data_IF_612357977522
#
_entry.id   IF_612357977522
#
_cell.length_a   1.000
_cell.length_b   1.000
_cell.length_c   1.000
_cell.angle_alpha   90.00
_cell.angle_beta   90.00
_cell.angle_gamma   90.00
#
_symmetry.space_group_name_H-M   'P 1'
#
loop_
_entity.id
_entity.type
_entity.pdbx_description
1 polymer ?
#
# COMPACT_ATOMS: atom_id res chain seq x y z
N UNK A 1 20.03 -10.60 -1.48
CA UNK A 1 20.26 -12.33 -1.69
C UNK A 1 21.55 -12.40 -0.83
N UNK A 2 22.36 -11.84 -0.47
CA UNK A 2 23.34 -12.52 0.06
C UNK A 2 23.95 -12.85 1.60
N UNK A 3 22.46 -12.28 2.52
CA UNK A 3 23.04 -11.94 4.36
C UNK A 3 22.17 -13.53 4.50
N UNK A 4 21.03 -14.21 3.67
CA UNK A 4 20.86 -15.58 4.45
C UNK A 4 21.78 -16.98 4.28
N UNK A 5 23.10 -16.40 3.70
CA UNK A 5 24.56 -17.51 2.96
C UNK A 5 25.41 -17.10 4.08
N UNK A 6 25.22 -15.97 4.87
CA UNK A 6 26.34 -15.69 5.84
C UNK A 6 25.89 -16.07 7.12
N UNK A 7 24.82 -16.75 7.52
CA UNK A 7 24.77 -17.41 8.62
C UNK A 7 25.11 -19.05 8.90
N UNK A 8 26.42 -18.36 9.85
CA UNK A 8 27.45 -19.89 10.04
C UNK A 8 26.31 -21.10 10.17
N UNK A 9 27.14 -22.14 9.77
CA UNK A 9 26.48 -23.34 10.12
C UNK A 9 26.35 -23.60 11.70
N UNK A 10 27.40 -22.82 12.63
CA UNK A 10 27.29 -23.26 14.08
C UNK A 10 26.14 -22.96 14.51
N UNK A 11 25.22 -22.39 14.20
CA UNK A 11 24.07 -21.22 14.76
C UNK A 11 23.14 -22.01 14.72
N UNK A 12 22.72 -22.86 12.92
CA UNK A 12 21.97 -23.62 12.52
C UNK A 12 22.48 -24.69 12.28
N UNK A 13 22.29 -25.82 12.98
CA UNK A 13 22.80 -27.36 12.46
C UNK A 13 22.07 -28.06 11.88
N UNK A 14 20.35 -28.35 11.73
CA UNK A 14 19.96 -28.73 10.78
C UNK A 14 19.91 -28.25 9.40
N UNK A 15 20.29 -29.00 8.76
CA UNK A 15 20.15 -28.95 7.30
C UNK A 15 19.36 -28.07 6.21
N UNK A 16 17.86 -29.25 7.05
CA UNK A 16 16.49 -29.14 6.53
C UNK A 16 16.22 -27.42 6.60
N UNK A 17 15.92 -27.77 8.47
CA UNK A 17 15.42 -26.21 8.58
C UNK A 17 16.38 -24.75 7.76
N UNK A 18 17.86 -25.26 7.69
CA UNK A 18 18.23 -23.92 7.19
C UNK A 18 18.14 -23.69 5.77
N UNK A 19 17.74 -24.66 4.91
CA UNK A 19 17.39 -25.02 3.69
C UNK A 19 15.77 -24.24 3.21
N UNK A 20 14.77 -24.52 4.37
CA UNK A 20 13.66 -23.92 4.50
C UNK A 20 14.03 -22.45 4.48
N UNK A 21 14.86 -22.05 5.70
CA UNK A 21 15.45 -20.73 5.77
C UNK A 21 15.70 -19.76 4.48
N UNK A 22 16.50 -20.39 3.99
CA UNK A 22 17.23 -19.74 2.47
C UNK A 22 16.07 -19.70 1.51
N UNK A 23 14.75 -20.94 1.59
CA UNK A 23 13.78 -20.39 0.20
C UNK A 23 12.88 -19.70 0.95
N UNK A 24 12.13 -19.63 2.59
CA UNK A 24 11.65 -18.15 3.04
C UNK A 24 12.13 -16.93 2.73
N UNK A 25 13.89 -16.68 2.92
CA UNK A 25 14.71 -15.52 2.37
C UNK A 25 14.57 -15.28 0.89
N UNK A 26 13.91 -15.86 0.27
CA UNK A 26 14.12 -15.62 -1.12
C UNK A 26 12.59 -15.13 -1.65
N UNK A 27 11.48 -15.35 -0.45
CA UNK A 27 10.21 -14.32 -0.82
C UNK A 27 10.44 -13.29 0.09
N UNK A 28 11.32 -13.27 0.76
CA UNK A 28 11.07 -11.99 1.68
C UNK A 28 11.74 -10.67 0.84
N UNK A 29 11.32 -9.35 1.30
CA UNK A 29 11.36 -7.79 1.16
C UNK A 29 13.21 -7.53 1.73
N UNK A 30 13.50 -6.40 1.14
CA UNK A 30 14.98 -6.38 1.02
C UNK A 30 15.54 -6.28 2.64
N UNK A 31 14.29 -5.97 3.64
CA UNK A 31 14.53 -5.68 4.99
C UNK A 31 14.12 -7.06 6.00
N UNK A 32 13.51 -8.10 5.14
CA UNK A 32 13.73 -9.81 5.10
C UNK A 32 11.95 -9.68 5.82
N UNK A 33 11.42 -8.76 5.83
CA UNK A 33 9.97 -8.82 6.42
C UNK A 33 8.87 -9.54 5.49
N UNK A 34 7.84 -9.85 5.69
CA UNK A 34 6.03 -9.88 5.13
C UNK A 34 6.55 -11.11 4.49
N UNK A 35 7.33 -12.17 4.90
CA UNK A 35 7.37 -13.63 3.81
C UNK A 35 6.07 -14.22 3.94
N UNK A 36 5.50 -14.86 3.27
CA UNK A 36 4.22 -15.55 3.68
C UNK A 36 3.78 -16.62 2.36
N UNK A 37 5.21 -17.34 1.97
CA UNK A 37 4.37 -18.21 1.20
C UNK A 37 3.46 -19.89 1.73
N UNK A 38 3.13 -20.21 0.96
CA UNK A 38 2.04 -21.39 1.91
C UNK A 38 3.36 -22.40 2.14
N UNK A 39 2.54 -23.34 2.98
CA UNK A 39 3.12 -24.69 2.99
C UNK A 39 3.46 -25.58 2.48
N UNK A 40 2.45 -25.36 1.16
CA UNK A 40 2.58 -26.35 0.21
C UNK A 40 3.71 -25.56 -0.84
N UNK A 41 3.89 -24.34 -0.91
CA UNK A 41 4.65 -23.81 -1.79
C UNK A 41 6.13 -24.16 -1.41
N UNK A 42 6.34 -24.10 -0.35
CA UNK A 42 7.88 -24.29 0.21
C UNK A 42 8.26 -25.78 0.29
N UNK A 43 6.97 -26.56 0.03
CA UNK A 43 7.24 -28.34 0.44
C UNK A 43 7.52 -28.35 -1.15
N UNK A 44 6.89 -27.75 -2.57
CA UNK A 44 7.60 -27.78 -3.98
C UNK A 44 9.02 -27.33 -3.66
N UNK A 45 9.17 -26.09 -3.43
CA UNK A 45 10.49 -25.34 -3.55
C UNK A 45 11.74 -26.10 -3.03
N UNK A 46 11.58 -26.75 -1.75
CA UNK A 46 12.57 -27.49 -0.80
C UNK A 46 12.43 -29.20 -1.40
N UNK A 47 11.64 -29.37 -1.88
CA UNK A 47 11.88 -31.14 -1.61
C UNK A 47 10.52 -31.62 -0.54
N UNK A 48 10.85 -31.12 0.58
CA UNK A 48 10.38 -31.62 1.97
C UNK A 48 8.62 -32.13 1.84
N UNK A 49 8.09 -33.06 2.54
CA UNK A 49 6.68 -32.85 2.95
C UNK A 49 6.51 -31.77 4.01
N UNK A 50 5.34 -31.21 3.49
CA UNK A 50 4.34 -30.38 3.93
C UNK A 50 4.35 -30.57 5.87
N UNK A 51 4.28 -31.64 6.41
CA UNK A 51 4.71 -31.91 7.64
C UNK A 51 6.29 -31.64 7.73
N UNK A 52 7.34 -32.16 7.27
CA UNK A 52 8.22 -31.44 7.77
C UNK A 52 8.73 -30.15 7.49
N UNK A 53 7.98 -29.33 6.70
CA UNK A 53 8.12 -28.13 6.66
C UNK A 53 7.56 -27.16 7.67
N UNK A 54 6.15 -27.48 8.74
CA UNK A 54 5.78 -27.05 9.20
C UNK A 54 7.08 -27.13 10.48
N UNK A 55 7.23 -28.82 11.08
CA UNK A 55 8.05 -28.88 11.96
C UNK A 55 9.48 -27.86 11.71
N UNK A 56 9.84 -27.70 10.73
CA UNK A 56 11.17 -26.81 10.65
C UNK A 56 11.16 -25.32 10.33
N UNK A 57 9.74 -24.51 10.39
CA UNK A 57 9.40 -23.44 10.41
C UNK A 57 8.95 -23.46 11.89
N UNK A 58 8.55 -24.35 12.75
CA UNK A 58 8.29 -24.36 14.42
C UNK A 58 9.89 -24.59 14.79
N UNK A 59 10.74 -24.95 14.71
CA UNK A 59 12.77 -25.24 14.90
C UNK A 59 12.40 -24.06 14.72
N UNK A 60 12.34 -23.07 13.23
CA UNK A 60 13.33 -21.95 13.18
C UNK A 60 12.41 -21.09 14.18
N UNK A 61 11.39 -21.03 14.33
CA UNK A 61 10.54 -19.95 15.29
C UNK A 61 11.04 -19.89 16.64
N UNK A 62 10.98 -21.37 17.17
CA UNK A 62 11.70 -21.41 18.64
C UNK A 62 13.34 -20.99 18.93
N UNK A 63 13.92 -21.11 17.79
CA UNK A 63 15.29 -20.97 18.11
C UNK A 63 15.41 -19.32 17.03
N UNK A 64 14.73 -18.51 17.26
CA UNK A 64 14.87 -17.29 17.22
C UNK A 64 15.28 -16.89 15.83
N UNK A 65 15.12 -17.45 14.63
CA UNK A 65 15.38 -16.92 13.51
C UNK A 65 14.10 -16.74 12.67
N UNK A 66 12.69 -16.95 12.41
CA UNK A 66 11.44 -16.07 12.32
C UNK A 66 11.04 -15.83 13.09
N UNK A 67 10.00 -14.44 13.16
CA UNK A 67 9.30 -13.86 13.82
C UNK A 67 7.83 -13.99 12.84
N UNK A 68 6.64 -14.16 14.06
CA UNK A 68 5.48 -13.65 13.14
C UNK A 68 5.45 -12.60 12.88
N UNK A 69 4.52 -12.06 11.37
CA UNK A 69 5.39 -11.21 11.41
C UNK A 69 3.50 -10.12 11.04
N UNK A 70 3.29 -9.17 10.17
CA UNK A 70 2.45 -8.69 9.98
C UNK A 70 1.24 -9.62 9.35
N UNK A 71 0.16 -10.17 9.62
CA UNK A 71 -0.70 -11.11 9.05
C UNK A 71 -1.88 -10.42 8.33
N UNK A 72 -1.60 -9.25 8.63
CA UNK A 72 -2.65 -8.32 7.40
C UNK A 72 -2.06 -8.19 6.18
N UNK A 73 -1.03 -8.30 6.05
CA UNK A 73 -0.07 -8.51 4.64
C UNK A 73 -1.22 -9.74 3.86
N UNK A 74 -1.16 -10.65 4.76
CA UNK A 74 -1.99 -11.67 3.94
C UNK A 74 -3.26 -11.33 3.54
N UNK A 75 -3.61 -10.74 4.66
CA UNK A 75 -5.44 -10.30 4.39
C UNK A 75 -5.57 -9.40 2.76
N UNK A 76 -4.49 -8.82 2.27
CA UNK A 76 -4.68 -7.62 1.51
C UNK A 76 -4.48 -8.74 0.15
N UNK A 77 -3.52 -9.61 -0.18
CA UNK A 77 -3.93 -10.56 -1.03
C UNK A 77 -4.67 -11.77 -0.85
N UNK A 78 -5.47 -12.20 0.05
CA UNK A 78 -6.02 -13.42 -0.04
C UNK A 78 -7.53 -13.24 0.91
N UNK A 79 -8.50 -12.56 0.76
CA UNK A 79 -9.85 -12.67 0.62
C UNK A 79 -10.54 -13.77 1.85
N UNK A 80 -10.07 -14.53 1.87
CA UNK A 80 -10.45 -16.21 2.17
C UNK A 80 -9.94 -16.29 3.67
N UNK A 81 -10.32 -16.08 4.64
CA UNK A 81 -9.37 -16.36 5.77
C UNK A 81 -8.84 -17.11 6.26
N UNK A 82 -9.81 -18.51 6.19
CA UNK A 82 -9.00 -20.02 6.04
C UNK A 82 -7.40 -20.20 5.18
N UNK A 83 -7.47 -19.27 4.20
CA UNK A 83 -6.27 -20.14 2.89
C UNK A 83 -5.06 -19.16 3.68
N UNK A 84 -5.30 -18.19 4.40
CA UNK A 84 -4.10 -17.26 4.68
C UNK A 84 -3.05 -17.78 5.12
N UNK A 85 -1.87 -17.87 4.44
CA UNK A 85 -0.37 -18.68 5.14
C UNK A 85 -0.11 -17.83 6.03
N UNK A 86 0.83 -18.34 7.00
CA UNK A 86 1.22 -17.33 7.89
C UNK A 86 2.08 -16.60 7.39
N UNK A 87 1.97 -14.87 7.76
CA UNK A 87 3.25 -14.43 7.69
C UNK A 87 4.60 -14.27 8.74
N UNK A 88 5.75 -14.74 7.85
CA UNK A 88 6.96 -14.10 8.81
C UNK A 88 7.97 -13.23 8.66
N UNK A 89 8.45 -12.78 9.28
CA UNK A 89 9.67 -12.20 9.50
C UNK A 89 10.79 -12.32 9.82
N UNK A 90 12.25 -11.99 9.25
CA UNK A 90 13.48 -13.00 9.34
C UNK A 90 13.89 -11.98 10.00
N UNK A 91 14.92 -12.37 11.01
CA UNK A 91 15.64 -11.61 12.09
C UNK A 91 17.02 -11.98 11.34
N UNK A 92 17.19 -10.73 10.57
CA UNK A 92 18.57 -10.36 10.03
C UNK A 92 19.75 -9.60 10.83
N UNK A 93 19.36 -8.87 11.73
CA UNK A 93 20.08 -8.34 12.52
C UNK A 93 20.12 -8.68 13.93
N UNK A 94 20.88 -9.60 14.00
CA UNK A 94 22.07 -10.22 15.14
C UNK A 94 22.10 -8.70 16.37
N UNK A 95 21.74 -8.60 17.30
CA UNK A 95 22.00 -7.06 17.95
C UNK A 95 20.85 -7.04 18.41
N UNK A 96 19.76 -6.92 18.64
CA UNK A 96 18.73 -6.35 19.64
C UNK A 96 17.37 -7.37 19.32
N UNK A 97 17.28 -8.52 19.89
CA UNK A 97 16.02 -8.96 20.49
C UNK A 97 14.92 -7.79 20.04
N UNK A 98 13.91 -7.70 19.53
CA UNK A 98 12.94 -6.80 19.55
C UNK A 98 12.34 -6.85 20.92
N UNK A 99 12.60 -5.72 21.76
CA UNK A 99 12.40 -5.97 22.99
C UNK A 99 11.06 -6.35 23.73
N UNK A 100 9.96 -7.59 23.78
CA UNK A 100 9.25 -8.06 24.23
C UNK A 100 7.78 -6.69 24.58
N UNK A 101 7.13 -6.35 23.89
CA UNK A 101 5.98 -4.99 23.53
C UNK A 101 4.75 -6.05 25.12
N UNK A 102 4.82 -6.94 25.49
CA UNK A 102 4.05 -7.05 26.44
C UNK A 102 4.01 -5.78 27.45
N UNK A 103 2.95 -5.12 27.46
CA UNK A 103 2.41 -3.86 28.05
C UNK A 103 3.26 -2.72 27.93
N UNK A 104 2.74 -1.62 27.48
CA UNK A 104 2.55 -0.37 27.12
C UNK A 104 1.01 -0.16 27.81
N UNK A 105 0.95 -0.48 29.12
CA UNK A 105 -0.36 0.15 29.74
C UNK A 105 0.27 0.62 31.14
N UNK A 106 0.12 1.62 31.57
CA UNK A 106 0.55 1.99 33.01
C UNK A 106 -1.08 1.41 33.66
N UNK A 107 -0.40 0.67 34.80
CA UNK A 107 -1.35 -0.01 35.70
C UNK A 107 -0.72 1.28 36.90
N UNK A 108 -1.33 2.28 36.90
CA UNK A 108 -1.56 3.25 37.93
C UNK A 108 -2.05 2.66 39.29
N UNK A 109 -1.93 1.60 39.97
CA UNK A 109 -2.18 1.39 41.51
C UNK A 109 -1.33 0.89 42.42
N UNK A 110 0.00 1.68 42.54
CA UNK A 110 0.62 1.22 43.39
C UNK A 110 1.76 2.57 43.99
N UNK A 111 2.05 3.44 45.26
CA UNK A 111 2.56 4.44 45.04
C UNK A 111 3.40 3.87 46.67
N UNK A 112 4.47 3.19 45.71
CA UNK A 112 5.84 2.76 46.58
C UNK A 112 6.43 3.78 46.82
N UNK A 113 6.00 4.70 47.87
CA UNK A 113 6.66 5.85 48.16
C UNK A 113 7.42 5.73 49.98
N UNK A 114 8.53 5.27 49.99
CA UNK A 114 9.22 4.55 51.24
C UNK A 114 9.26 5.99 51.87
N UNK A 115 8.73 6.69 53.42
CA UNK A 115 9.15 7.79 53.83
C UNK A 115 10.38 6.73 54.50
N UNK A 116 11.23 7.54 55.08
CA UNK A 116 12.70 7.36 55.49
C UNK A 116 13.12 8.79 56.18
N UNK A 117 12.17 9.62 56.83
CA UNK A 117 12.70 10.53 57.56
C UNK A 117 13.82 10.11 58.27
N UNK A 118 15.46 10.68 58.95
CA UNK A 118 16.08 11.01 59.12
C UNK A 118 17.69 11.42 59.23
N UNK A 119 18.22 12.69 59.41
CA UNK A 119 19.31 12.93 59.25
C UNK A 119 19.52 14.35 58.49
N UNK A 120 19.09 15.78 58.93
CA UNK A 120 19.12 16.57 58.37
C UNK A 120 20.55 17.33 59.57
N UNK A 121 21.69 17.51 58.61
CA UNK A 121 22.62 18.29 59.18
C UNK A 121 22.48 19.84 58.10
N UNK A 122 22.66 20.99 58.86
CA UNK A 122 22.29 21.81 57.97
C UNK A 122 23.82 22.66 58.47
N UNK A 123 24.57 22.48 57.46
CA UNK A 123 25.82 23.56 57.53
C UNK A 123 26.83 23.23 56.79
N UNK A 124 27.26 23.31 55.67
CA UNK A 124 28.36 23.97 54.32
C UNK A 124 27.82 24.52 53.57
N UNK A 125 28.33 25.69 53.57
CA UNK A 125 28.12 26.67 52.28
C UNK A 125 29.38 26.28 51.62
N UNK A 126 29.32 25.71 50.30
CA UNK A 126 30.12 25.58 48.74
C UNK A 126 29.23 25.08 47.68
N UNK A 127 29.69 25.98 46.65
CA UNK A 127 29.69 26.03 45.68
C UNK A 127 29.01 27.17 44.45
N UNK A 128 28.84 27.70 43.96
CA UNK A 128 28.18 28.73 42.51
C UNK A 128 27.11 28.52 42.57
N UNK A 129 26.89 29.85 42.08
CA UNK A 129 25.66 30.76 41.80
C UNK A 129 24.77 29.86 40.79
N UNK A 130 23.23 29.80 40.89
CA UNK A 130 22.58 28.51 40.26
C UNK A 130 22.48 29.52 39.19
N UNK A 131 22.82 28.84 37.92
CA UNK A 131 22.42 28.91 36.45
C UNK A 131 21.23 29.37 36.43
N UNK A 132 20.45 30.56 35.72
CA UNK A 132 19.24 30.70 35.28
C UNK A 132 18.52 29.53 35.06
N UNK A 133 17.03 29.71 35.87
CA UNK A 133 16.13 28.95 35.59
C UNK A 133 15.73 28.90 34.33
N UNK A 134 15.92 27.48 33.34
CA UNK A 134 15.13 27.68 32.24
C UNK A 134 13.89 27.87 32.47
N UNK A 135 12.94 28.31 31.28
CA UNK A 135 11.55 29.16 30.96
C UNK A 135 10.92 27.82 31.03
N UNK A 136 9.77 28.52 32.40
CA UNK A 136 9.07 27.46 32.73
C UNK A 136 7.63 27.08 31.52
N UNK A 137 7.48 25.85 31.21
CA UNK A 137 6.63 25.40 30.10
C UNK A 137 5.18 25.82 30.55
N UNK A 138 5.05 26.76 30.19
CA UNK A 138 3.70 27.37 30.69
C UNK A 138 2.53 26.43 30.15
N UNK A 139 1.85 25.31 30.97
CA UNK A 139 0.72 24.32 30.64
C UNK A 139 -0.16 25.67 30.40
N UNK A 140 -0.61 25.37 28.65
CA UNK A 140 -1.70 26.28 28.17
C UNK A 140 -2.97 26.11 29.11
N UNK A 141 -3.46 27.21 29.06
CA UNK A 141 -4.81 27.67 29.62
C UNK A 141 -6.19 26.86 28.69
N UNK A 142 -7.30 26.19 29.83
CA UNK A 142 -7.93 25.30 29.45
C UNK A 142 -8.92 26.05 28.43
N UNK A 143 -8.85 27.48 28.22
CA UNK A 143 -9.70 28.11 26.99
C UNK A 143 -8.73 27.71 25.83
N UNK A 144 -7.71 28.22 25.94
CA UNK A 144 -6.60 28.14 25.11
C UNK A 144 -6.57 26.60 24.27
N UNK A 145 -6.51 25.31 25.51
CA UNK A 145 -6.87 23.84 24.75
C UNK A 145 -7.98 24.22 24.21
N UNK A 146 -9.55 24.62 24.15
CA UNK A 146 -10.39 24.56 23.19
C UNK A 146 -10.29 25.16 22.30
N UNK A 147 -9.69 26.55 22.07
CA UNK A 147 -9.23 27.21 21.27
C UNK A 147 -8.59 26.28 19.80
N UNK A 148 -7.34 25.22 20.70
CA UNK A 148 -7.10 24.78 19.81
C UNK A 148 -7.25 23.94 19.63
N UNK A 149 -8.09 22.75 20.18
CA UNK A 149 -8.94 22.05 19.70
C UNK A 149 -10.29 22.00 18.71
N UNK A 150 -10.59 23.23 18.67
CA UNK A 150 -11.60 23.72 17.85
C UNK A 150 -10.77 24.39 16.39
N UNK A 151 -9.89 24.86 16.20
CA UNK A 151 -9.17 25.02 14.99
C UNK A 151 -8.20 23.95 14.37
N UNK A 152 -7.94 22.50 15.38
CA UNK A 152 -7.73 21.31 14.87
C UNK A 152 -9.20 20.82 14.10
N UNK A 153 -10.02 21.23 14.87
CA UNK A 153 -11.54 20.37 14.42
C UNK A 153 -12.02 20.64 13.34
N UNK A 154 -11.65 22.21 12.62
CA UNK A 154 -12.23 22.74 11.58
C UNK A 154 -11.27 22.42 10.42
N UNK A 155 -9.42 22.14 11.11
CA UNK A 155 -8.76 22.07 9.99
C UNK A 155 -9.03 20.23 9.57
N UNK A 156 -9.45 19.40 10.50
CA UNK A 156 -9.46 17.99 10.52
C UNK A 156 -11.46 18.10 9.35
N UNK A 157 -12.21 18.78 9.45
CA UNK A 157 -13.27 18.60 8.43
C UNK A 157 -12.76 19.48 7.39
N UNK A 158 -11.87 20.76 7.10
CA UNK A 158 -11.26 21.17 5.63
C UNK A 158 -10.74 19.82 5.13
N UNK A 159 -10.21 19.19 5.81
CA UNK A 159 -9.11 17.94 5.38
C UNK A 159 -10.07 16.57 5.12
N UNK A 160 -11.45 16.32 5.83
CA UNK A 160 -12.10 15.40 5.73
C UNK A 160 -13.38 15.84 4.35
N UNK A 161 -13.67 17.10 3.65
CA UNK A 161 -13.95 17.77 2.90
C UNK A 161 -13.26 17.37 1.30
N UNK A 162 -12.20 17.04 1.27
CA UNK A 162 -11.24 16.92 0.43
C UNK A 162 -10.54 15.92 0.15
N UNK A 163 -11.23 14.43 0.66
CA UNK A 163 -10.78 13.13 0.18
C UNK A 163 -10.45 12.84 -1.06
N UNK A 164 -9.75 13.52 -2.19
CA UNK A 164 -9.79 13.12 -3.43
C UNK A 164 -9.14 11.65 -3.58
N UNK A 165 -8.72 10.94 -2.52
CA UNK A 165 -8.39 9.61 -2.73
C UNK A 165 -9.20 8.66 -2.13
N UNK A 166 -10.62 9.20 -2.04
CA UNK A 166 -11.84 8.27 -2.13
C UNK A 166 -12.48 7.47 -3.33
N UNK A 167 -12.28 6.09 -3.69
CA UNK A 167 -12.43 5.52 -4.87
C UNK A 167 -14.01 5.47 -4.48
N UNK A 168 -14.76 5.60 -5.71
CA UNK A 168 -16.16 5.25 -5.93
C UNK A 168 -16.67 5.24 -7.46
N UNK A 169 -17.45 3.95 -7.11
CA UNK A 169 -17.93 3.79 -8.55
C UNK A 169 -18.78 4.57 -9.16
N UNK A 170 -18.44 4.58 -10.32
CA UNK A 170 -19.29 5.72 -11.45
C UNK A 170 -20.87 6.17 -11.37
N UNK A 171 -21.38 7.33 -11.30
CA UNK A 171 -22.91 7.58 -10.99
C UNK A 171 -23.30 8.61 -12.24
N UNK A 172 -24.01 8.56 -12.50
CA UNK A 172 -25.16 9.45 -13.72
C UNK A 172 -24.64 10.55 -13.53
N UNK A 173 -24.79 11.24 -11.60
CA UNK A 173 -24.46 12.78 -11.60
C UNK A 173 -22.98 13.36 -11.53
N UNK A 174 -21.96 12.31 -11.82
CA UNK A 174 -20.69 12.51 -11.43
C UNK A 174 -20.14 13.51 -12.46
N UNK A 175 -19.49 14.71 -12.07
CA UNK A 175 -18.62 15.45 -13.08
C UNK A 175 -17.20 15.49 -13.08
N UNK A 176 -16.66 15.43 -14.14
CA UNK A 176 -15.19 15.55 -14.29
C UNK A 176 -14.13 16.87 -13.28
N UNK A 177 -13.54 16.84 -12.58
CA UNK A 177 -12.77 17.74 -11.84
C UNK A 177 -12.07 18.85 -12.75
N UNK A 178 -12.53 19.70 -12.95
CA UNK A 178 -11.98 20.49 -14.23
C UNK A 178 -10.37 20.94 -14.51
N UNK A 179 -9.46 20.77 -13.38
CA UNK A 179 -8.14 20.79 -13.15
C UNK A 179 -7.84 19.72 -13.91
N UNK A 180 -7.98 18.44 -12.90
CA UNK A 180 -7.74 17.33 -13.18
C UNK A 180 -7.73 16.38 -14.41
N UNK A 181 -8.79 16.80 -15.42
CA UNK A 181 -9.16 16.43 -16.56
C UNK A 181 -8.15 17.47 -17.25
N UNK A 182 -8.06 18.60 -17.12
CA UNK A 182 -7.20 19.79 -17.79
C UNK A 182 -5.66 18.89 -17.91
N UNK A 183 -5.27 18.31 -17.08
CA UNK A 183 -4.25 18.00 -16.44
C UNK A 183 -3.94 16.65 -17.68
N UNK A 184 -4.76 16.12 -17.49
CA UNK A 184 -4.77 14.07 -17.90
C UNK A 184 -5.12 14.48 -19.96
N UNK A 185 -5.94 15.31 -20.18
CA UNK A 185 -6.37 15.86 -21.51
C UNK A 185 -4.36 16.61 -22.02
N UNK A 186 -3.94 17.77 -21.51
CA UNK A 186 -2.53 17.99 -21.70
C UNK A 186 -1.84 16.97 -21.64
N UNK A 187 -1.93 15.54 -20.72
CA UNK A 187 -1.00 14.41 -20.59
C UNK A 187 -0.97 13.38 -21.84
N UNK A 188 -1.99 13.06 -21.82
CA UNK A 188 -2.53 12.37 -23.16
C UNK A 188 -2.45 13.43 -24.89
N UNK A 189 -1.94 14.38 -24.81
CA UNK A 189 -1.92 15.10 -26.10
C UNK A 189 -3.02 15.52 -26.38
N UNK A 190 -4.32 15.69 -25.90
CA UNK A 190 -5.45 15.46 -26.56
C UNK A 190 -6.12 17.05 -26.59
N UNK A 191 -6.55 17.90 -27.62
CA UNK A 191 -6.89 19.14 -27.53
C UNK A 191 -8.30 19.42 -26.14
N UNK A 192 -8.11 20.60 -25.74
CA UNK A 192 -8.88 20.97 -24.58
C UNK A 192 -10.76 20.85 -24.99
N UNK A 193 -10.37 20.97 -26.56
CA UNK A 193 -12.29 20.83 -26.97
C UNK A 193 -12.15 19.75 -27.27
N UNK A 194 -11.44 18.67 -26.79
CA UNK A 194 -12.46 17.31 -27.11
C UNK A 194 -13.30 16.70 -26.07
N UNK A 195 -13.86 17.39 -25.15
CA UNK A 195 -14.48 17.05 -24.12
C UNK A 195 -15.81 17.58 -24.77
N UNK A 196 -16.93 16.68 -25.28
CA UNK A 196 -18.27 16.82 -25.53
C UNK A 196 -19.59 16.32 -24.71
N UNK A 197 -20.50 16.83 -24.82
CA UNK A 197 -21.49 16.32 -23.48
C UNK A 197 -21.81 14.69 -24.28
N UNK A 198 -21.77 13.86 -25.16
CA UNK A 198 -21.67 12.99 -25.94
C UNK A 198 -20.95 11.83 -25.32
N UNK A 199 -19.61 12.26 -25.38
CA UNK A 199 -18.72 11.50 -25.19
C UNK A 199 -18.74 11.27 -23.18
N UNK A 200 -18.73 12.05 -22.96
CA UNK A 200 -19.31 11.99 -21.16
C UNK A 200 -20.57 11.25 -21.06
N UNK A 201 -21.57 11.34 -21.51
CA UNK A 201 -22.71 10.39 -21.49
C UNK A 201 -22.66 9.24 -21.96
N UNK A 202 -21.75 8.70 -22.74
CA UNK A 202 -21.31 7.57 -23.12
C UNK A 202 -20.44 6.65 -22.41
N UNK A 203 -19.57 7.44 -21.99
CA UNK A 203 -18.47 6.79 -21.00
C UNK A 203 -19.74 7.07 -19.64
N UNK A 204 -20.00 7.63 -18.99
CA UNK A 204 -20.75 7.47 -17.72
C UNK A 204 -22.13 6.05 -18.04
N UNK A 205 -22.62 6.16 -19.11
CA UNK A 205 -23.40 4.89 -19.42
C UNK A 205 -23.04 3.64 -18.96
N UNK A 206 -21.55 3.42 -20.02
CA UNK A 206 -20.63 2.35 -20.17
C UNK A 206 -20.43 1.73 -18.33
N UNK A 207 -19.76 2.66 -17.79
CA UNK A 207 -19.38 2.82 -16.57
C UNK A 207 -20.48 2.54 -15.56
N UNK A 208 -21.49 3.25 -15.20
CA UNK A 208 -22.81 3.01 -14.75
C UNK A 208 -23.30 1.56 -14.54
N UNK A 209 -23.43 1.11 -15.94
CA UNK A 209 -23.50 -0.24 -16.54
C UNK A 209 -22.73 -1.27 -15.25
N UNK A 210 -21.44 -1.03 -15.41
CA UNK A 210 -20.49 -2.13 -14.66
C UNK A 210 -19.94 -1.19 -12.60
N UNK A 211 -20.87 -1.34 -12.50
CA UNK A 211 -20.90 -0.80 -11.18
C UNK A 211 -19.45 -1.71 -10.34
N UNK A 212 -18.29 -2.82 -10.72
CA UNK A 212 -17.75 -3.38 -10.17
C UNK A 212 -16.21 -2.38 -10.62
N UNK A 213 -16.61 -1.69 -11.54
CA UNK A 213 -15.05 -0.42 -11.68
C UNK A 213 -15.20 0.56 -10.91
N UNK A 214 -14.00 0.42 -9.35
CA UNK A 214 -14.02 1.65 -8.68
C UNK A 214 -12.71 2.39 -8.83
N UNK A 215 -12.64 3.79 -8.99
CA UNK A 215 -11.78 4.75 -9.56
C UNK A 215 -11.73 5.83 -8.16
N UNK A 216 -10.62 6.48 -8.19
CA UNK A 216 -10.57 8.00 -7.67
C UNK A 216 -11.12 8.96 -8.85
N UNK A 217 -11.53 10.35 -8.13
CA UNK A 217 -11.73 11.27 -9.21
C UNK A 217 -10.96 11.79 -9.98
N UNK A 218 -9.95 11.54 -9.80
CA UNK A 218 -8.61 11.72 -10.80
C UNK A 218 -8.12 10.65 -11.29
N UNK A 219 -8.89 9.52 -11.11
CA UNK A 219 -8.12 8.33 -12.21
C UNK A 219 -9.42 7.99 -12.92
N UNK A 220 -10.66 8.40 -12.39
CA UNK A 220 -11.89 8.61 -13.74
C UNK A 220 -11.57 9.43 -14.51
N UNK A 221 -11.18 10.55 -14.32
CA UNK A 221 -10.62 11.78 -15.07
C UNK A 221 -9.42 10.96 -16.38
N UNK A 222 -8.63 10.51 -15.62
CA UNK A 222 -7.57 9.70 -16.93
C UNK A 222 -8.15 8.81 -17.95
N UNK A 223 -9.22 8.15 -16.78
CA UNK A 223 -10.05 6.55 -18.12
C UNK A 223 -10.32 7.42 -18.86
N UNK A 224 -11.25 8.90 -18.63
CA UNK A 224 -12.11 9.07 -19.35
C UNK A 224 -10.86 10.42 -20.86
N UNK A 225 -10.21 10.50 -20.27
CA UNK A 225 -8.83 10.64 -21.32
C UNK A 225 -8.34 9.70 -22.20
N UNK A 226 -8.54 8.74 -21.58
CA UNK A 226 -7.89 7.52 -22.46
C UNK A 226 -8.90 7.19 -23.40
N UNK A 227 -10.11 7.39 -22.81
CA UNK A 227 -11.33 6.84 -23.40
C UNK A 227 -11.51 7.65 -24.52
N UNK A 228 -11.63 9.16 -24.57
CA UNK A 228 -11.41 10.03 -25.82
C UNK A 228 -10.65 9.94 -26.73
N UNK A 229 -9.34 9.41 -26.14
CA UNK A 229 -8.43 9.18 -27.31
C UNK A 229 -9.52 7.87 -27.94
N UNK A 230 -9.36 6.79 -27.39
CA UNK A 230 -10.07 5.69 -28.00
C UNK A 230 -11.30 5.84 -29.08
N UNK A 231 -12.17 6.62 -28.97
CA UNK A 231 -13.23 7.00 -29.95
C UNK A 231 -12.80 7.78 -30.86
N UNK A 232 -11.92 8.75 -30.84
CA UNK A 232 -11.38 9.39 -31.58
C UNK A 232 -10.28 7.99 -32.91
N UNK A 233 -9.79 7.17 -32.82
CA UNK A 233 -9.01 6.53 -33.59
C UNK A 233 -10.50 5.46 -33.78
N UNK A 234 -11.50 5.47 -33.21
CA UNK A 234 -12.80 4.65 -33.78
C UNK A 234 -12.93 5.70 -34.42
N UNK A 235 -13.86 6.42 -34.63
CA UNK A 235 -14.33 7.48 -35.55
C UNK A 235 -12.63 7.87 -36.90
N UNK A 236 -11.99 7.67 -36.69
CA UNK A 236 -10.99 8.13 -37.88
C UNK A 236 -10.65 6.88 -38.53
N UNK A 237 -11.00 5.27 -38.03
CA UNK A 237 -11.05 4.03 -38.83
C UNK A 237 -12.58 3.81 -39.54
N UNK A 238 -13.33 4.61 -38.89
CA UNK A 238 -14.64 4.58 -39.49
C UNK A 238 -14.74 5.36 -41.01
N UNK A 239 -13.96 7.14 -40.51
CA UNK A 239 -14.25 7.64 -42.12
C UNK A 239 -13.07 6.83 -42.72
N UNK A 240 -12.27 6.16 -42.21
CA UNK A 240 -11.20 5.24 -43.47
C UNK A 240 -12.26 4.34 -44.04
N UNK A 241 -13.25 3.98 -43.30
CA UNK A 241 -13.66 2.47 -43.73
C UNK A 241 -15.15 3.21 -44.93
N UNK A 242 -15.60 4.38 -44.63
CA UNK A 242 -16.54 4.44 -45.64
C UNK A 242 -15.96 5.19 -46.87
N UNK A 243 -14.63 5.38 -46.97
CA UNK A 243 -14.06 6.31 -47.98
C UNK A 243 -13.43 5.56 -49.17
N UNK A 244 -13.22 3.61 -48.62
CA UNK A 244 -12.90 2.87 -50.17
C UNK A 244 -13.95 2.83 -50.86
N UNK A 245 -13.84 3.59 -52.40
CA UNK A 245 -14.57 3.02 -53.46
C UNK A 245 -15.10 1.45 -53.74
N UNK A 246 -16.44 1.23 -53.01
CA UNK A 246 -17.16 -0.33 -53.29
C UNK A 246 -15.86 -0.99 -54.71
N UNK A 247 -15.66 -1.90 -53.95
CA UNK A 247 -14.80 -3.10 -55.23
C UNK A 247 -15.80 -3.27 -55.58
N UNK A 248 -16.53 -2.70 -57.60
CA UNK A 248 -17.44 -3.48 -57.78
C UNK A 248 -17.16 -4.49 -58.32
N UNK A 249 -17.78 -5.74 -57.43
CA UNK A 249 -17.76 -7.17 -57.74
C UNK A 249 -17.94 -7.59 -59.50
N UNK A 250 -18.38 -6.47 -60.01
CA UNK A 250 -18.92 -6.71 -61.15
C UNK A 250 -18.11 -5.99 -62.77
N UNK A 251 -17.09 -5.62 -62.61
CA UNK A 251 -16.26 -5.49 -63.56
C UNK A 251 -15.82 -6.07 -64.20
N UNK A 252 -16.17 -6.80 -65.43
CA UNK A 252 -15.30 -7.61 -66.29
C UNK A 252 -15.11 -7.17 -67.16
N UNK A 253 -14.50 -5.90 -67.18
CA UNK A 253 -14.41 -5.33 -68.64
C UNK A 253 -13.07 -6.22 -69.22
N UNK A 254 -12.09 -6.92 -68.67
CA UNK A 254 -10.95 -7.29 -68.57
C UNK A 254 -11.66 -8.63 -69.71
N UNK A 255 -12.63 -8.91 -69.95
CA UNK A 255 -12.72 -10.55 -70.46
C UNK A 255 -13.05 -10.55 -71.81
N UNK A 256 -13.26 -8.67 -72.64
CA UNK A 256 -13.84 -9.06 -74.00
C UNK A 256 -12.06 -8.51 -74.45
N UNK A 257 -11.34 -8.24 -74.37
CA UNK A 257 -10.12 -7.77 -74.87
C UNK A 257 -9.00 -8.99 -75.66
N UNK A 258 -10.02 -9.07 -76.20
CA UNK A 258 -8.78 -10.92 -77.14
C UNK A 258 -8.96 -11.42 -78.45
N UNK A 259 -9.23 -10.53 -79.83
CA UNK A 259 -9.68 -10.88 -80.79
C UNK A 259 -9.78 -10.09 -82.08
N UNK A 260 -8.19 -9.80 -82.24
CA UNK A 260 -7.76 -9.48 -83.69
C UNK A 260 -6.66 -10.57 -84.00
#
# INVERSE_FOLDING_TARGET
MSWALQIAKTELSDSSARHVLLCLANYASADGRGTFPSVNRLSEDTGLSERTVRYKLDLLREAGWIVRGNQALAAVYIDQHDRRPVVYDLQLLRGANAAPRLKRGADFDAPGCNLQHNGVQISTERGADSAPKPPLNHQVTKEQQRDLDAVIAEQNQQALAADDRQRFAMFAQWEPATKALADQLAIAGLPSDSLTDEVISGFKGFHVAKPSTVDSAAGWCFRLATWIKRERVKTAGAVVQSGVPGYDDEDTSWINGGAK
#
